data_IF_843712422087
#
_entry.id   IF_843712422087
#
_cell.length_a   1.000
_cell.length_b   1.000
_cell.length_c   1.000
_cell.angle_alpha   90.00
_cell.angle_beta   90.00
_cell.angle_gamma   90.00
#
_symmetry.space_group_name_H-M   'P 1'
#
loop_
_entity.id
_entity.type
_entity.pdbx_description
1 polymer ?
#
# COMPACT_ATOMS: atom_id res chain seq x y z
N UNK A 1 -3.56 -16.93 50.22
CA UNK A 1 -2.03 -16.67 50.13
C UNK A 1 -2.95 -16.94 48.81
N UNK A 2 -3.31 -15.78 47.88
CA UNK A 2 -3.30 -15.69 46.78
C UNK A 2 -2.36 -15.56 45.82
N UNK A 3 -2.18 -16.72 44.83
CA UNK A 3 -1.22 -16.46 43.64
C UNK A 3 -1.57 -15.61 42.42
N UNK A 4 -1.80 -14.59 42.39
CA UNK A 4 -1.75 -13.49 40.97
C UNK A 4 -1.52 -14.67 40.14
N UNK A 5 -2.07 -15.09 39.22
CA UNK A 5 -1.26 -15.73 38.00
C UNK A 5 -1.25 -14.25 37.09
N UNK A 6 0.27 -13.58 37.16
CA UNK A 6 0.01 -12.31 36.24
C UNK A 6 0.27 -13.14 34.77
N UNK A 7 -0.39 -13.33 33.73
CA UNK A 7 -0.78 -13.67 32.34
C UNK A 7 0.04 -11.79 31.83
N UNK A 8 1.67 -12.45 31.74
CA UNK A 8 2.17 -11.75 31.02
C UNK A 8 1.39 -11.77 29.59
N UNK A 9 0.81 -10.39 28.89
CA UNK A 9 0.69 -10.35 27.79
C UNK A 9 2.12 -10.34 26.63
N UNK A 10 2.33 -11.55 25.96
CA UNK A 10 3.07 -11.72 25.08
C UNK A 10 2.06 -11.13 24.17
N UNK A 11 2.81 -9.62 23.49
CA UNK A 11 3.13 -9.57 22.22
C UNK A 11 2.84 -10.79 21.54
N UNK A 12 1.91 -11.05 20.69
CA UNK A 12 1.90 -12.26 19.96
C UNK A 12 2.10 -11.10 18.47
N UNK A 13 2.91 -10.71 18.22
CA UNK A 13 3.53 -10.72 16.90
C UNK A 13 3.11 -11.57 16.17
N UNK A 14 1.87 -11.33 15.34
CA UNK A 14 1.20 -11.75 14.25
C UNK A 14 2.27 -12.49 13.56
N UNK A 15 2.46 -13.78 14.22
CA UNK A 15 3.81 -14.66 13.05
C UNK A 15 2.71 -14.69 11.93
N UNK A 16 3.30 -13.94 10.83
CA UNK A 16 2.15 -14.63 9.29
C UNK A 16 2.86 -15.99 9.21
N UNK A 17 1.99 -16.80 9.36
CA UNK A 17 2.23 -18.41 8.80
C UNK A 17 2.46 -18.27 7.28
N UNK A 18 3.69 -18.37 6.99
CA UNK A 18 4.07 -18.13 5.66
C UNK A 18 3.95 -19.92 5.00
N UNK A 19 2.71 -20.42 4.19
CA UNK A 19 2.82 -21.88 4.09
C UNK A 19 4.04 -22.16 2.98
N UNK A 20 4.58 -23.21 3.15
CA UNK A 20 6.00 -23.65 2.43
C UNK A 20 5.60 -24.29 1.31
N UNK A 21 5.86 -24.11 0.10
CA UNK A 21 5.57 -25.01 -0.96
C UNK A 21 7.24 -25.99 -1.55
N UNK A 22 6.90 -26.73 -1.63
CA UNK A 22 7.70 -27.67 -2.55
C UNK A 22 7.52 -27.83 -3.89
N UNK A 23 8.34 -27.65 -4.97
CA UNK A 23 8.58 -27.39 -6.15
C UNK A 23 9.58 -28.66 -6.41
N UNK A 24 9.05 -30.06 -7.15
CA UNK A 24 10.15 -30.68 -7.52
C UNK A 24 9.93 -29.91 -9.00
N UNK A 25 11.68 -29.57 -9.77
CA UNK A 25 12.60 -29.49 -10.84
C UNK A 25 13.21 -30.47 -10.92
N UNK A 26 13.43 -30.54 -12.31
CA UNK A 26 13.96 -32.43 -13.29
C UNK A 26 15.60 -32.21 -12.50
N UNK A 27 16.18 -31.86 -11.76
CA UNK A 27 17.45 -32.18 -10.96
C UNK A 27 17.77 -31.52 -9.47
N UNK A 28 16.01 -30.58 -8.74
CA UNK A 28 16.63 -30.48 -7.72
C UNK A 28 15.08 -29.84 -7.05
N UNK A 29 14.93 -30.17 -6.29
CA UNK A 29 13.75 -29.97 -4.83
C UNK A 29 13.96 -28.42 -4.34
N UNK A 30 12.96 -27.39 -4.45
CA UNK A 30 13.19 -26.24 -4.20
C UNK A 30 12.12 -26.03 -2.97
N UNK A 31 12.28 -25.87 -2.13
CA UNK A 31 11.64 -25.27 -0.64
C UNK A 31 11.60 -23.48 -0.72
N UNK A 32 10.63 -22.99 -0.71
CA UNK A 32 10.21 -21.95 -0.44
C UNK A 32 8.69 -21.40 0.02
N UNK A 33 8.52 -20.13 0.45
CA UNK A 33 7.45 -20.30 1.08
C UNK A 33 6.49 -19.55 0.05
N UNK A 34 5.29 -19.23 0.07
CA UNK A 34 4.52 -18.86 -0.96
C UNK A 34 4.32 -17.61 -2.05
N UNK A 35 4.82 -16.35 -0.54
CA UNK A 35 4.84 -15.24 -1.00
C UNK A 35 6.72 -15.05 -1.93
N UNK A 36 7.07 -15.66 -1.88
CA UNK A 36 8.70 -15.70 -2.68
C UNK A 36 8.64 -16.46 -3.81
N UNK A 37 7.56 -17.45 -3.66
CA UNK A 37 7.12 -18.32 -4.66
C UNK A 37 6.35 -17.12 -5.91
N UNK A 38 5.21 -16.37 -5.44
CA UNK A 38 4.89 -15.69 -6.34
C UNK A 38 5.45 -14.23 -6.61
N UNK A 39 6.77 -13.98 -5.92
CA UNK A 39 7.59 -12.90 -6.37
C UNK A 39 8.16 -13.14 -7.41
N UNK A 40 8.64 -14.83 -7.65
CA UNK A 40 8.88 -15.00 -8.84
C UNK A 40 8.28 -15.04 -10.59
N UNK A 41 6.90 -14.70 -10.14
CA UNK A 41 5.53 -14.41 -10.79
C UNK A 41 5.68 -13.23 -10.84
N UNK A 42 6.21 -12.23 -10.58
CA UNK A 42 6.25 -11.14 -10.57
C UNK A 42 4.86 -10.06 -9.39
N UNK A 43 4.84 -11.06 -8.39
CA UNK A 43 3.59 -10.22 -7.59
C UNK A 43 4.16 -10.39 -6.38
N UNK A 44 4.00 -8.81 -5.33
CA UNK A 44 4.01 -8.57 -3.96
C UNK A 44 2.79 -8.44 -3.43
N UNK A 45 2.91 -8.47 -2.20
CA UNK A 45 1.36 -8.46 -1.04
C UNK A 45 2.07 -6.91 -0.59
N UNK A 46 1.33 -5.94 -0.03
CA UNK A 46 0.88 -5.07 0.80
C UNK A 46 -0.19 -5.36 1.63
N UNK A 47 -0.05 -6.62 2.33
CA UNK A 47 -0.82 -6.94 3.56
C UNK A 47 -1.23 -6.65 4.84
N UNK A 48 -0.72 -5.46 5.24
CA UNK A 48 -0.41 -4.75 6.06
C UNK A 48 -0.30 -3.33 6.01
N UNK A 49 -0.09 -3.02 7.72
CA UNK A 49 0.34 -1.74 8.00
C UNK A 49 1.49 -1.17 7.16
N UNK A 50 1.31 0.41 6.76
CA UNK A 50 2.60 0.75 5.74
C UNK A 50 3.42 1.05 7.03
N UNK A 51 4.72 0.41 7.30
CA UNK A 51 5.57 0.84 8.28
C UNK A 51 6.81 0.99 7.63
N UNK A 52 8.02 1.48 8.46
CA UNK A 52 9.84 1.19 7.47
C UNK A 52 9.90 -0.33 7.34
N UNK A 53 9.87 -1.30 7.95
CA UNK A 53 9.92 -2.68 7.49
C UNK A 53 9.44 -2.70 6.67
N UNK A 54 7.88 -2.88 6.28
CA UNK A 54 6.90 -3.34 5.39
C UNK A 54 7.71 -2.46 3.98
N UNK A 55 7.76 -0.94 3.86
CA UNK A 55 7.91 -0.16 2.60
C UNK A 55 9.28 -0.64 2.52
N UNK A 56 10.63 -1.03 3.00
CA UNK A 56 11.68 -1.43 2.48
C UNK A 56 11.51 -2.84 2.26
N UNK A 57 10.73 -3.58 2.30
CA UNK A 57 10.58 -4.86 1.63
C UNK A 57 10.36 -4.46 0.50
N UNK A 58 9.29 -3.87 0.29
CA UNK A 58 8.28 -3.71 -1.06
C UNK A 58 9.51 -3.11 -1.57
N UNK A 59 10.20 -1.83 -1.54
CA UNK A 59 10.88 -1.13 -2.35
C UNK A 59 12.46 -2.45 -3.14
N UNK A 60 12.93 -3.34 -1.81
CA UNK A 60 13.85 -4.00 -2.23
C UNK A 60 13.19 -5.10 -3.22
N UNK A 61 12.03 -5.39 -3.09
CA UNK A 61 11.38 -6.25 -4.23
C UNK A 61 11.27 -5.85 -5.60
N UNK A 62 10.25 -4.68 -5.27
CA UNK A 62 10.61 -3.74 -6.56
C UNK A 62 11.49 -3.69 -7.46
N UNK A 63 12.61 -2.99 -6.66
CA UNK A 63 14.14 -2.88 -7.38
C UNK A 63 14.53 -4.26 -7.80
N UNK A 64 14.43 -5.28 -7.25
CA UNK A 64 14.47 -6.53 -8.07
C UNK A 64 14.15 -7.26 -8.84
N UNK A 65 13.21 -6.89 -9.06
CA UNK A 65 11.87 -7.76 -9.59
C UNK A 65 12.42 -7.07 -11.17
N UNK A 66 12.84 -5.29 -10.92
CA UNK A 66 12.99 -4.42 -12.16
C UNK A 66 14.49 -4.82 -12.97
N UNK A 67 15.15 -5.16 -12.08
CA UNK A 67 16.50 -5.45 -12.33
C UNK A 67 16.71 -6.86 -12.78
N UNK A 68 15.60 -7.87 -12.40
CA UNK A 68 15.96 -8.92 -13.34
C UNK A 68 15.28 -9.07 -14.06
N UNK A 69 14.23 -8.36 -15.12
CA UNK A 69 13.63 -8.28 -16.31
C UNK A 69 12.86 -7.15 -16.43
N UNK A 70 14.14 -6.01 -16.68
CA UNK A 70 13.40 -4.64 -16.59
C UNK A 70 11.88 -4.67 -18.16
N UNK A 71 11.44 -3.84 -17.35
CA UNK A 71 10.15 -2.95 -18.55
C UNK A 71 9.18 -4.87 -18.23
N UNK A 72 9.25 -5.54 -17.65
CA UNK A 72 8.16 -6.42 -17.42
C UNK A 72 7.22 -5.98 -16.07
N UNK A 73 6.12 -6.28 -16.66
CA UNK A 73 4.99 -5.76 -15.48
C UNK A 73 4.95 -6.52 -14.02
N UNK A 74 4.75 -5.59 -12.84
CA UNK A 74 5.02 -5.83 -11.46
C UNK A 74 3.46 -5.66 -11.02
N UNK A 75 2.92 -6.55 -10.31
CA UNK A 75 1.63 -6.60 -9.33
C UNK A 75 1.68 -6.49 -8.23
N UNK A 76 1.38 -5.49 -7.46
CA UNK A 76 1.52 -5.15 -5.88
C UNK A 76 -0.29 -5.41 -6.06
N UNK A 77 -0.39 -6.60 -5.08
CA UNK A 77 -1.89 -6.94 -4.20
C UNK A 77 -2.18 -6.12 -3.10
N UNK A 78 -2.61 -5.33 -2.73
CA UNK A 78 -3.25 -4.02 -1.37
C UNK A 78 -4.61 -4.62 -0.75
N UNK A 79 -3.96 -4.71 0.51
CA UNK A 79 -5.27 -4.99 1.33
C UNK A 79 -4.35 -4.65 2.44
N UNK A 80 -4.71 -3.10 2.84
CA UNK A 80 -3.78 -2.34 3.76
C UNK A 80 -4.41 -1.08 4.17
N UNK A 81 -4.70 -0.79 5.81
CA UNK A 81 -5.19 0.34 6.50
C UNK A 81 -4.22 1.75 5.91
N UNK A 82 -3.01 1.24 5.37
CA UNK A 82 -2.12 2.57 5.17
C UNK A 82 -1.14 2.81 6.38
N UNK A 83 -0.45 3.59 6.81
CA UNK A 83 0.37 4.03 7.78
C UNK A 83 1.14 5.16 7.55
N UNK A 84 2.41 4.72 8.16
CA UNK A 84 3.31 6.26 7.92
C UNK A 84 3.50 6.90 6.54
N UNK A 85 3.33 7.65 6.52
CA UNK A 85 3.68 8.61 5.31
C UNK A 85 4.50 8.37 4.58
N UNK A 86 5.67 8.54 5.63
CA UNK A 86 7.46 9.34 4.69
C UNK A 86 7.78 7.44 4.48
N UNK A 87 7.40 6.21 5.09
CA UNK A 87 7.30 4.94 4.21
C UNK A 87 6.81 4.70 3.39
N UNK A 88 5.58 5.23 3.26
CA UNK A 88 5.21 5.09 2.09
C UNK A 88 5.73 6.48 0.51
N UNK A 89 5.97 7.32 0.80
CA UNK A 89 7.03 7.82 -0.05
C UNK A 89 7.79 7.22 -0.19
N UNK A 90 8.69 6.22 0.18
CA UNK A 90 9.60 5.14 -0.24
C UNK A 90 8.99 4.31 -1.19
N UNK A 91 8.18 3.63 -0.92
CA UNK A 91 7.30 2.76 -1.57
C UNK A 91 6.92 3.56 -3.01
N UNK A 92 6.13 4.81 -3.24
CA UNK A 92 5.59 5.36 -4.32
C UNK A 92 6.55 6.27 -4.98
N UNK A 93 8.05 6.75 -4.64
CA UNK A 93 8.70 6.97 -5.60
C UNK A 93 9.69 5.50 -5.77
N UNK A 94 10.06 4.78 -5.43
CA UNK A 94 10.17 3.42 -6.22
C UNK A 94 9.40 2.94 -7.08
N UNK A 95 8.15 3.05 -7.08
CA UNK A 95 7.04 2.65 -8.07
C UNK A 95 7.29 3.68 -9.26
N UNK A 96 7.48 5.04 -9.12
CA UNK A 96 7.82 5.83 -10.30
C UNK A 96 8.43 6.05 -10.88
N UNK A 97 9.73 5.79 -9.95
CA UNK A 97 11.55 5.42 -10.59
C UNK A 97 12.13 3.95 -11.44
N UNK A 98 11.29 3.17 -11.34
CA UNK A 98 11.73 1.53 -11.80
C UNK A 98 10.80 2.16 -13.21
N UNK A 99 11.40 0.79 -14.49
CA UNK A 99 10.97 1.28 -15.75
C UNK A 99 10.11 0.20 -15.85
N UNK A 100 9.78 -0.54 -15.10
CA UNK A 100 8.48 -1.79 -15.16
C UNK A 100 7.32 -0.93 -15.02
N UNK A 101 6.29 -1.68 -15.52
CA UNK A 101 4.82 -1.01 -14.98
C UNK A 101 4.40 -1.93 -14.01
N UNK A 102 4.07 -1.17 -12.92
CA UNK A 102 3.25 -1.16 -11.44
C UNK A 102 1.68 -1.67 -11.94
N UNK A 103 1.46 -2.74 -11.60
CA UNK A 103 -0.51 -3.16 -11.96
C UNK A 103 -0.45 -3.03 -10.05
N UNK A 104 -1.36 -2.17 -10.16
CA UNK A 104 -1.98 -2.42 -8.56
C UNK A 104 -3.22 -2.76 -8.12
N UNK A 105 -3.82 -4.02 -7.63
CA UNK A 105 -4.64 -4.47 -7.05
C UNK A 105 -5.45 -4.35 -5.82
N UNK A 106 -6.59 -3.65 -5.53
CA UNK A 106 -6.80 -3.94 -4.27
C UNK A 106 -7.80 -4.99 -4.10
N UNK A 107 -7.25 -5.81 -2.94
CA UNK A 107 -8.13 -7.07 -2.44
C UNK A 107 -9.07 -7.23 -1.46
N UNK A 108 -9.32 -6.19 -0.10
CA UNK A 108 -9.94 -6.35 0.10
C UNK A 108 -10.50 -4.90 0.93
N UNK A 109 -9.20 -4.18 1.47
CA UNK A 109 -9.10 -2.26 1.57
C UNK A 109 -7.85 -2.02 0.94
N UNK A 110 -7.72 -0.39 0.08
CA UNK A 110 -6.95 0.46 0.14
C UNK A 110 -7.14 1.46 1.33
N UNK A 111 -6.55 1.90 2.17
CA UNK A 111 -7.03 3.01 2.92
C UNK A 111 -5.60 3.84 3.48
N UNK A 112 -6.28 4.89 3.47
CA UNK A 112 -4.95 6.17 3.62
C UNK A 112 -4.15 6.00 2.67
N UNK A 113 -2.33 5.84 3.16
CA UNK A 113 -1.60 5.60 2.27
C UNK A 113 -1.84 4.97 1.47
N UNK A 114 -2.12 3.75 1.78
CA UNK A 114 -2.58 2.45 0.87
C UNK A 114 -3.49 3.08 -0.42
N UNK A 115 -4.59 3.66 -0.44
CA UNK A 115 -5.15 4.20 -1.15
C UNK A 115 -4.17 5.23 -2.62
N UNK A 116 -3.15 5.82 -1.76
CA UNK A 116 -2.26 6.66 -2.47
C UNK A 116 -1.49 5.76 -3.32
N UNK A 117 -0.82 4.75 -3.04
CA UNK A 117 -0.24 3.36 -3.43
C UNK A 117 -1.13 2.89 -4.98
N UNK A 118 -2.15 2.71 -4.53
CA UNK A 118 -3.13 1.74 -5.45
C UNK A 118 -3.46 2.85 -6.44
N UNK A 119 -3.76 4.09 -6.52
CA UNK A 119 -3.57 5.30 -7.42
C UNK A 119 -2.34 5.38 -8.02
N UNK A 120 -1.60 5.42 -7.31
CA UNK A 120 0.21 5.67 -8.42
C UNK A 120 0.03 4.65 -9.21
N UNK A 121 -0.19 3.00 -9.50
CA UNK A 121 -0.17 2.54 -10.27
C UNK A 121 -0.66 2.87 -11.45
N UNK A 122 0.34 2.51 -12.39
CA UNK A 122 0.70 2.40 -13.89
C UNK A 122 -1.20 2.81 -14.31
N UNK A 123 -1.20 3.78 -15.38
CA UNK A 123 -2.76 4.12 -15.38
C UNK A 123 -3.35 3.07 -16.59
N UNK A 124 -4.25 2.17 -16.59
CA UNK A 124 -5.04 1.00 -16.99
C UNK A 124 -4.69 0.24 -16.35
N UNK A 125 -3.62 -0.27 -15.34
CA UNK A 125 -3.43 -1.05 -14.19
C UNK A 125 -3.68 -1.07 -13.20
N UNK A 126 -4.56 -0.01 -12.81
CA UNK A 126 -4.82 -0.17 -11.28
C UNK A 126 -6.72 -0.73 -11.29
N UNK A 127 -6.71 -1.76 -10.11
CA UNK A 127 -7.66 -2.84 -10.32
C UNK A 127 -8.27 -2.88 -8.52
N UNK A 128 -9.45 -3.00 -8.77
CA UNK A 128 -9.79 -3.69 -7.57
C UNK A 128 -10.97 -4.78 -7.59
N UNK A 129 -11.01 -5.88 -6.55
CA UNK A 129 -11.89 -7.06 -6.48
C UNK A 129 -13.29 -6.07 -5.96
N UNK A 130 -14.86 -6.92 -5.88
CA UNK A 130 -15.84 -6.10 -6.39
C UNK A 130 -16.10 -5.42 -4.84
N UNK A 131 -15.95 -6.03 -4.12
CA UNK A 131 -16.15 -6.07 -2.47
C UNK A 131 -14.98 -4.91 -2.32
N UNK A 132 -13.91 -4.87 -2.68
CA UNK A 132 -13.08 -3.97 -1.75
C UNK A 132 -13.72 -2.38 -1.94
N UNK A 133 -12.77 -1.83 -0.49
CA UNK A 133 -13.18 -0.72 -0.10
C UNK A 133 -11.74 0.02 -0.17
N UNK A 134 -11.88 1.70 -0.74
CA UNK A 134 -10.72 2.21 -0.82
C UNK A 134 -11.29 3.44 0.01
N UNK A 135 -10.56 4.39 0.90
CA UNK A 135 -10.44 5.21 1.42
C UNK A 135 -9.48 6.35 1.66
N UNK A 136 -9.57 7.69 0.90
CA UNK A 136 -8.79 8.66 1.11
C UNK A 136 -9.16 9.93 2.60
N UNK A 137 -8.56 10.21 3.04
CA UNK A 137 -8.42 11.13 4.38
C UNK A 137 -7.06 12.18 4.20
N UNK A 138 -7.23 13.26 5.03
CA UNK A 138 -5.97 13.80 5.50
C UNK A 138 -5.26 13.02 6.25
N UNK A 139 -3.55 13.57 6.15
CA UNK A 139 -2.58 13.10 7.08
C UNK A 139 -2.94 13.27 8.78
N UNK A 140 -2.95 12.23 9.54
CA UNK A 140 -2.98 12.70 11.04
C UNK A 140 -1.42 12.91 11.37
N UNK A 141 -1.57 13.67 11.81
CA UNK A 141 -0.19 13.87 12.97
C UNK A 141 -0.75 15.28 14.58
N UNK A 142 0.64 15.41 14.89
CA UNK A 142 0.21 16.31 16.01
C UNK A 142 1.90 16.15 16.62
N UNK A 143 2.03 17.56 17.41
CA UNK A 143 3.10 17.64 17.89
C UNK A 143 3.03 18.29 19.85
N UNK A 144 4.11 17.81 20.02
CA UNK A 144 4.45 18.13 21.31
C UNK A 144 5.76 18.41 21.46
N UNK A 145 6.17 19.93 22.53
CA UNK A 145 7.06 20.57 22.55
C UNK A 145 7.07 22.02 22.96
N UNK A 146 8.57 22.73 22.17
CA UNK A 146 8.29 24.33 22.25
C UNK A 146 7.56 25.13 21.49
N UNK A 147 6.62 25.60 21.29
CA UNK A 147 6.13 26.36 20.59
C UNK A 147 6.18 26.55 18.79
N UNK A 148 7.90 26.41 19.13
CA UNK A 148 8.49 26.69 18.07
C UNK A 148 8.85 25.49 16.89
N UNK A 149 8.84 24.49 17.99
CA UNK A 149 9.07 22.78 17.32
C UNK A 149 7.58 22.46 16.86
N UNK A 150 6.52 23.06 17.21
CA UNK A 150 5.03 22.36 16.85
C UNK A 150 4.45 23.56 15.95
N UNK A 151 4.73 24.63 15.67
CA UNK A 151 4.93 25.57 14.08
C UNK A 151 5.76 24.85 13.50
N UNK A 152 7.07 24.19 13.57
CA UNK A 152 8.05 23.71 12.51
C UNK A 152 7.27 22.27 12.32
N UNK A 153 6.40 21.64 12.99
CA UNK A 153 6.05 20.75 12.70
C UNK A 153 4.18 20.32 12.01
N UNK A 154 3.40 21.38 12.60
CA UNK A 154 2.77 21.66 11.96
C UNK A 154 2.92 22.45 10.27
N UNK A 155 3.93 23.15 10.39
CA UNK A 155 4.15 23.42 8.30
C UNK A 155 4.12 22.19 7.83
N UNK A 156 5.13 20.70 8.07
CA UNK A 156 5.51 19.95 7.42
C UNK A 156 4.44 19.50 6.86
N UNK A 157 3.47 19.02 8.41
CA UNK A 157 2.14 18.39 7.86
C UNK A 157 1.28 19.01 6.56
N UNK A 158 1.38 20.46 7.08
CA UNK A 158 -0.28 21.17 5.68
C UNK A 158 1.45 20.64 4.53
N UNK A 159 2.31 20.97 4.75
CA UNK A 159 2.91 20.33 2.96
C UNK A 159 2.69 18.90 2.49
N UNK A 160 2.81 18.19 3.40
CA UNK A 160 2.87 16.98 3.04
C UNK A 160 1.21 16.86 3.08
N UNK A 161 0.21 17.19 3.49
CA UNK A 161 -1.29 17.19 3.07
C UNK A 161 -1.38 17.41 1.84
N UNK A 162 -0.53 18.99 1.12
CA UNK A 162 -0.91 19.04 -0.26
C UNK A 162 -0.14 18.64 -1.38
N UNK A 163 0.77 17.68 -0.69
CA UNK A 163 1.60 16.71 -1.44
C UNK A 163 0.85 15.44 -2.03
N UNK A 164 0.18 14.83 -0.91
CA UNK A 164 -0.35 14.14 -0.78
C UNK A 164 -1.89 14.30 -1.76
N UNK A 165 -2.44 15.24 -1.60
CA UNK A 165 -3.83 15.63 -2.70
C UNK A 165 -3.10 15.92 -4.00
N UNK A 166 -2.23 16.06 -4.15
CA UNK A 166 -1.40 16.55 -5.54
C UNK A 166 -1.17 15.13 -6.44
N UNK A 167 -0.66 14.32 -5.95
CA UNK A 167 -0.33 12.84 -6.03
C UNK A 167 -2.12 11.96 -6.35
N UNK A 168 -2.64 12.37 -5.23
CA UNK A 168 -4.14 12.11 -5.87
C UNK A 168 -4.86 12.29 -6.98
N UNK A 169 -5.09 13.38 -6.92
CA UNK A 169 -5.44 14.40 -8.04
C UNK A 169 -4.96 14.32 -9.22
N UNK A 170 -3.47 13.93 -9.44
CA UNK A 170 -2.76 13.53 -10.64
C UNK A 170 -2.83 12.47 -11.50
N UNK A 171 -2.56 11.17 -10.34
CA UNK A 171 -3.06 10.15 -10.78
C UNK A 171 -4.75 9.98 -10.76
N UNK A 172 -5.60 10.32 -10.21
CA UNK A 172 -7.26 10.21 -10.39
C UNK A 172 -7.74 10.66 -11.32
N UNK A 173 -7.05 12.13 -11.89
CA UNK A 173 -7.79 12.91 -12.54
C UNK A 173 -8.70 14.10 -11.84
N UNK A 174 -9.06 13.71 -10.44
CA UNK A 174 -9.83 14.99 -9.79
C UNK A 174 -9.51 16.24 -9.80
N UNK A 175 -9.91 17.13 -10.35
CA UNK A 175 -9.71 18.67 -9.12
C UNK A 175 -8.99 18.56 -7.54
N UNK A 176 -7.90 19.37 -8.08
CA UNK A 176 -7.08 19.57 -6.37
C UNK A 176 -8.39 19.65 -5.26
N UNK A 177 -8.95 20.31 -5.73
CA UNK A 177 -9.86 21.14 -4.60
C UNK A 177 -11.26 19.70 -4.17
N UNK A 178 -11.57 18.82 -5.44
CA UNK A 178 -12.05 18.04 -4.72
C UNK A 178 -11.51 17.35 -4.24
N UNK A 179 -10.17 16.59 -4.47
CA UNK A 179 -9.50 16.13 -3.40
C UNK A 179 -9.67 16.30 -2.12
N UNK A 180 -9.32 17.51 -2.00
CA UNK A 180 -8.93 18.58 -0.84
C UNK A 180 -10.22 18.40 0.24
N UNK A 181 -11.55 18.31 -0.30
CA UNK A 181 -12.73 18.43 0.31
C UNK A 181 -12.89 16.98 0.51
N UNK A 182 -13.21 16.42 -0.19
CA UNK A 182 -13.36 14.62 0.11
C UNK A 182 -12.44 14.12 0.97
N UNK A 183 -11.45 14.48 1.10
CA UNK A 183 -10.05 13.69 2.08
C UNK A 183 -10.36 14.58 3.45
N UNK A 184 -11.29 15.70 3.78
CA UNK A 184 -11.23 16.35 4.93
C UNK A 184 -11.30 15.49 6.26
N UNK A 185 -12.44 14.60 5.80
CA UNK A 185 -12.36 13.20 6.65
C UNK A 185 -12.37 11.77 5.71
N UNK A 186 -12.70 10.74 6.64
CA UNK A 186 -12.52 9.34 5.93
C UNK A 186 -13.60 9.25 5.03
N UNK A 187 -13.37 9.31 4.01
CA UNK A 187 -14.26 9.49 2.58
C UNK A 187 -13.93 8.02 1.88
N UNK A 188 -14.69 7.07 2.10
CA UNK A 188 -14.61 5.44 1.52
C UNK A 188 -15.85 5.61 0.35
N UNK A 189 -15.48 4.75 -0.48
CA UNK A 189 -15.21 3.85 -1.73
C UNK A 189 -15.55 2.77 -2.01
N UNK A 190 -16.38 2.35 -2.08
CA UNK A 190 -16.62 0.88 -3.06
C UNK A 190 -15.94 0.66 -4.20
N UNK A 191 -15.94 -0.16 -5.00
CA UNK A 191 -14.96 -0.70 -6.09
C UNK A 191 -15.49 0.25 -7.52
N UNK A 192 -16.95 0.39 -7.24
CA UNK A 192 -17.45 1.45 -8.49
C UNK A 192 -17.47 2.15 -8.51
N UNK A 193 -17.07 3.10 -7.11
CA UNK A 193 -17.13 4.25 -6.43
C UNK A 193 -16.07 4.95 -7.07
N UNK A 194 -15.09 4.07 -6.58
CA UNK A 194 -13.58 3.98 -6.93
C UNK A 194 -13.02 4.06 -8.58
N UNK A 195 -13.54 3.06 -9.09
CA UNK A 195 -13.48 3.13 -10.68
C UNK A 195 -14.28 4.81 -10.99
N UNK A 196 -15.10 5.29 -11.02
CA UNK A 196 -15.64 6.43 -11.07
C UNK A 196 -15.37 7.67 -10.30
N UNK A 197 -14.44 7.52 -9.22
CA UNK A 197 -13.19 8.66 -8.65
C UNK A 197 -12.11 8.95 -9.60
N UNK A 198 -11.95 7.70 -10.45
CA UNK A 198 -10.46 7.58 -10.87
C UNK A 198 -9.72 7.16 -10.60
N UNK A 199 -9.82 6.46 -9.29
CA UNK A 199 -8.91 5.73 -8.10
C UNK A 199 -8.37 4.57 -8.83
N UNK A 200 -8.62 4.11 -9.29
CA UNK A 200 -8.85 2.38 -10.20
C UNK A 200 -8.98 2.77 -11.49
N UNK A 201 -8.81 2.07 -12.61
CA UNK A 201 -9.26 1.73 -14.09
C UNK A 201 -10.44 0.57 -14.08
N UNK A 202 -10.37 -0.45 -13.37
CA UNK A 202 -10.98 -1.67 -13.76
C UNK A 202 -11.62 -2.21 -12.43
N UNK A 203 -13.07 -2.81 -12.61
CA UNK A 203 -13.61 -3.79 -11.35
C UNK A 203 -12.84 -5.52 -12.28
N UNK A 204 -12.65 -5.78 -11.08
CA UNK A 204 -11.95 -6.94 -11.71
C UNK A 204 -13.18 -8.57 -11.08
N UNK A 205 -14.21 -8.84 -12.16
CA UNK A 205 -14.81 -9.93 -12.11
C UNK A 205 -14.75 -11.14 -12.45
N UNK A 206 -15.09 -12.29 -12.13
CA UNK A 206 -14.62 -13.49 -12.78
C UNK A 206 -15.69 -13.57 -14.10
N UNK A 207 -14.95 -13.47 -14.96
CA UNK A 207 -15.51 -14.24 -16.45
C UNK A 207 -15.90 -15.51 -16.60
N UNK A 208 -17.67 -15.71 -16.32
CA UNK A 208 -17.73 -17.15 -16.80
C UNK A 208 -17.62 -17.32 -18.25
#
# INVERSE_FOLDING_TARGET
VGSEMCIRDRNITSSYISPTIIEERQLNVAQMDVFSRLMMDRIIFLGTQVDDYTANVIQAQLLYLDSSDPGKDISIYINSPGGSVYAGYGIYDTMQFISSDVSTICTGMAASFAAVLLVAGTKGKRMALPHSRVMIHQPLGGAQGQASDIEITAREILKVKKELYTIISTHSGQPYEKVEHDSDRDYWMTAEEALAYGMIDKVLVRNK
#
